data_IF_522643981198
#
_entry.id   IF_522643981198
#
_cell.length_a   1.000
_cell.length_b   1.000
_cell.length_c   1.000
_cell.angle_alpha   90.00
_cell.angle_beta   90.00
_cell.angle_gamma   90.00
#
_symmetry.space_group_name_H-M   'P 1'
#
loop_
_entity.id
_entity.type
_entity.pdbx_description
1 polymer ?
#
# COMPACT_ATOMS: atom_id res chain seq x y z
N UNK A 1 -41.62 19.60 -10.24
CA UNK A 1 -40.73 18.70 -9.97
C UNK A 1 -39.41 19.78 -9.87
N UNK A 2 -39.69 19.94 -8.51
CA UNK A 2 -38.08 21.38 -8.18
C UNK A 2 -37.12 20.41 -8.05
N UNK A 3 -35.59 20.25 -8.99
CA UNK A 3 -34.68 19.77 -8.68
C UNK A 3 -34.05 20.42 -6.64
N UNK A 4 -33.88 19.39 -6.28
CA UNK A 4 -33.61 19.15 -4.70
C UNK A 4 -32.55 20.07 -5.32
N UNK A 5 -31.89 21.38 -4.48
CA UNK A 5 -30.88 22.59 -3.68
C UNK A 5 -30.02 21.66 -2.97
N UNK A 6 -29.86 20.88 -2.60
CA UNK A 6 -28.80 19.56 -1.55
C UNK A 6 -28.47 18.83 -1.86
N UNK A 7 -28.06 18.59 -2.87
CA UNK A 7 -26.75 17.66 -3.96
C UNK A 7 -25.70 18.46 -3.69
N UNK A 8 -25.12 17.42 -3.00
CA UNK A 8 -23.18 18.74 -2.69
C UNK A 8 -22.51 18.74 -4.22
N UNK A 9 -22.00 20.02 -4.02
CA UNK A 9 -21.41 20.21 -5.38
C UNK A 9 -20.58 18.86 -5.96
N UNK A 10 -20.00 18.78 -7.20
CA UNK A 10 -18.58 17.94 -7.39
C UNK A 10 -17.95 18.39 -6.79
N UNK A 11 -17.35 19.50 -7.09
CA UNK A 11 -16.13 20.34 -6.39
C UNK A 11 -15.95 20.07 -4.57
N UNK A 12 -17.27 19.84 -4.37
CA UNK A 12 -16.98 20.06 -2.82
C UNK A 12 -16.85 18.15 -2.43
N UNK A 13 -17.36 17.35 -2.80
CA UNK A 13 -16.52 16.28 -3.03
C UNK A 13 -15.39 15.75 -3.24
N UNK A 14 -15.17 16.71 -4.44
CA UNK A 14 -13.50 16.55 -4.99
C UNK A 14 -12.47 17.08 -3.47
N UNK A 15 -13.05 18.02 -3.10
CA UNK A 15 -12.48 19.02 -1.67
C UNK A 15 -12.49 18.22 -0.23
N UNK A 16 -13.52 17.61 -0.38
CA UNK A 16 -13.28 16.72 0.80
C UNK A 16 -12.55 15.06 0.93
N UNK A 17 -12.44 14.73 -0.46
CA UNK A 17 -11.62 13.27 -0.89
C UNK A 17 -10.41 13.69 -0.44
N UNK A 18 -9.94 15.26 -1.03
CA UNK A 18 -8.32 15.62 -1.12
C UNK A 18 -7.89 16.01 -0.17
N UNK A 19 -8.92 16.59 0.99
CA UNK A 19 -8.71 16.83 2.29
C UNK A 19 -8.26 15.44 2.83
N UNK A 20 -8.47 14.22 2.73
CA UNK A 20 -8.72 12.55 2.73
C UNK A 20 -7.36 12.43 2.44
N UNK A 21 -7.17 12.16 1.09
CA UNK A 21 -6.05 11.74 0.37
C UNK A 21 -4.91 12.54 0.47
N UNK A 22 -4.55 13.44 1.42
CA UNK A 22 -3.27 14.32 1.07
C UNK A 22 -2.83 13.72 2.22
N UNK A 23 -2.71 13.45 3.68
CA UNK A 23 -2.31 13.47 4.96
C UNK A 23 -1.59 11.87 4.19
N UNK A 24 -2.61 11.01 4.16
CA UNK A 24 -2.78 9.45 3.12
C UNK A 24 -1.35 9.44 2.18
N UNK A 25 -1.81 10.45 1.43
CA UNK A 25 -0.63 10.30 0.52
C UNK A 25 0.57 10.95 1.22
N UNK A 26 0.95 11.93 1.97
CA UNK A 26 2.10 12.49 2.82
C UNK A 26 2.40 11.00 3.85
N UNK A 27 1.88 10.20 4.65
CA UNK A 27 2.24 9.27 4.74
C UNK A 27 2.88 8.02 4.21
N UNK A 28 2.29 7.99 3.20
CA UNK A 28 3.29 7.12 1.85
C UNK A 28 4.45 7.64 1.88
N UNK A 29 4.67 8.83 0.81
CA UNK A 29 5.94 9.49 0.58
C UNK A 29 6.79 9.54 2.23
N UNK A 30 6.21 9.47 3.40
CA UNK A 30 7.63 9.24 4.40
C UNK A 30 7.78 8.22 4.46
N UNK A 31 7.28 6.63 4.12
CA UNK A 31 7.45 5.61 3.86
C UNK A 31 8.68 5.22 3.06
N UNK A 32 8.16 6.38 1.57
CA UNK A 32 9.59 6.10 0.82
C UNK A 32 11.16 6.28 1.00
N UNK A 33 10.66 7.75 1.65
CA UNK A 33 11.76 8.45 2.64
C UNK A 33 12.56 7.09 3.32
N UNK A 34 11.42 6.63 3.78
CA UNK A 34 12.07 5.91 5.17
C UNK A 34 12.86 4.72 4.31
N UNK A 35 12.93 4.04 3.04
CA UNK A 35 13.49 3.27 2.27
C UNK A 35 14.87 4.15 1.40
N UNK A 36 14.56 5.35 1.68
CA UNK A 36 15.81 6.26 0.50
C UNK A 36 16.78 6.93 2.04
N UNK A 37 16.26 6.77 2.92
CA UNK A 37 17.26 7.28 3.93
C UNK A 37 17.84 5.95 4.88
N UNK A 38 17.39 4.54 4.66
CA UNK A 38 18.40 3.25 5.04
C UNK A 38 19.44 2.95 3.65
N UNK A 39 19.06 3.51 2.51
CA UNK A 39 19.80 3.55 1.13
C UNK A 39 20.78 4.44 1.63
N UNK A 40 20.47 5.21 1.75
CA UNK A 40 21.67 6.48 2.11
C UNK A 40 22.90 6.11 2.84
N UNK A 41 22.01 5.79 4.03
CA UNK A 41 23.62 5.32 5.29
C UNK A 41 23.85 4.38 5.43
N UNK A 42 23.29 3.08 4.32
CA UNK A 42 24.05 2.25 3.98
C UNK A 42 25.27 2.92 2.72
N UNK A 43 24.61 3.33 1.84
CA UNK A 43 25.50 3.71 1.09
C UNK A 43 27.20 4.43 1.11
N UNK A 44 26.55 5.68 2.62
CA UNK A 44 27.96 6.36 3.29
C UNK A 44 28.60 5.27 3.62
N UNK A 45 28.24 4.38 4.58
CA UNK A 45 29.17 3.30 5.24
C UNK A 45 30.15 2.25 4.56
N UNK A 46 29.54 1.65 3.08
CA UNK A 46 30.13 0.89 1.95
C UNK A 46 29.13 0.34 1.11
N UNK A 47 30.23 -0.27 -0.11
CA UNK A 47 29.41 -0.89 -1.01
C UNK A 47 28.96 -1.57 -0.88
N UNK A 48 29.55 -2.74 0.21
CA UNK A 48 28.95 -4.00 0.73
C UNK A 48 27.85 -3.82 1.51
N UNK A 49 27.63 -2.74 2.56
CA UNK A 49 27.17 -2.35 3.22
C UNK A 49 25.58 -2.44 2.45
N UNK A 50 25.63 -1.38 1.58
CA UNK A 50 24.39 -0.63 0.77
C UNK A 50 23.72 -2.37 0.13
N UNK A 51 24.76 -2.87 -0.54
CA UNK A 51 24.23 -4.28 -1.15
C UNK A 51 23.49 -5.18 0.09
N UNK A 52 24.17 -5.34 0.72
CA UNK A 52 23.60 -5.96 2.16
C UNK A 52 21.99 -6.08 2.32
N UNK A 53 22.07 -4.34 2.42
CA UNK A 53 21.07 -3.88 3.24
C UNK A 53 19.82 -3.90 1.83
N UNK A 54 20.27 -3.62 0.54
CA UNK A 54 19.04 -3.61 -0.36
C UNK A 54 18.63 -4.92 -0.81
N UNK A 55 19.35 -6.32 -0.56
CA UNK A 55 19.10 -7.43 -0.30
C UNK A 55 17.89 -7.75 0.98
N UNK A 56 18.73 -7.67 1.80
CA UNK A 56 18.09 -7.85 3.31
C UNK A 56 16.42 -7.28 3.19
N UNK A 57 16.35 -5.77 2.58
CA UNK A 57 15.17 -4.97 2.37
C UNK A 57 13.92 -5.32 1.01
N UNK A 58 14.26 -5.99 0.23
CA UNK A 58 13.92 -6.62 -0.97
C UNK A 58 13.01 -7.86 0.14
N UNK A 59 14.13 -8.88 0.54
CA UNK A 59 13.73 -10.06 1.16
C UNK A 59 12.36 -9.85 2.43
N UNK A 60 12.55 -9.06 2.62
CA UNK A 60 11.58 -8.34 4.11
C UNK A 60 10.20 -7.75 3.52
N UNK A 61 10.74 -6.97 1.96
CA UNK A 61 9.57 -6.29 1.85
C UNK A 61 8.40 -7.29 0.98
N UNK A 62 8.95 -8.21 0.70
CA UNK A 62 8.53 -8.83 -0.30
C UNK A 62 6.85 -9.94 0.40
N UNK A 63 7.88 -10.42 1.31
CA UNK A 63 6.87 -11.42 2.06
C UNK A 63 5.79 -10.26 3.11
N UNK A 64 6.15 -9.06 3.49
CA UNK A 64 5.44 -8.39 4.42
C UNK A 64 4.12 -7.37 3.41
N UNK A 65 4.17 -7.45 2.20
CA UNK A 65 3.25 -7.07 1.17
C UNK A 65 1.85 -7.92 1.50
N UNK A 66 1.88 -9.10 1.58
CA UNK A 66 0.88 -10.02 2.35
C UNK A 66 0.13 -9.74 3.75
N UNK A 67 1.06 -9.52 4.83
CA UNK A 67 0.41 -9.23 5.57
C UNK A 67 -0.01 -7.46 5.57
N UNK A 68 0.38 -6.86 4.99
CA UNK A 68 -0.07 -6.02 4.83
C UNK A 68 -1.48 -5.39 4.25
N UNK A 69 -1.29 -6.16 2.80
CA UNK A 69 -2.66 -5.81 2.05
C UNK A 69 -3.88 -6.99 2.78
N UNK A 70 -3.37 -8.02 4.34
CA UNK A 70 -4.56 -8.23 4.80
C UNK A 70 -4.82 -7.37 5.13
N UNK A 71 -3.97 -7.01 6.00
CA UNK A 71 -4.74 -5.55 7.84
C UNK A 71 -5.59 -4.41 6.54
N UNK A 72 -5.37 -4.17 4.79
CA UNK A 72 -5.98 -3.55 4.38
C UNK A 72 -7.77 -3.65 4.43
N UNK A 73 -8.27 -4.95 4.74
CA UNK A 73 -9.59 -4.70 4.92
C UNK A 73 -10.16 -4.07 6.38
N UNK A 74 -9.16 -3.92 7.12
CA UNK A 74 -9.91 -3.01 8.89
C UNK A 74 -10.16 -1.55 8.40
N UNK A 75 -9.84 -0.81 7.37
CA UNK A 75 -10.30 0.72 7.01
C UNK A 75 -11.62 0.31 6.68
N UNK A 76 -11.82 -0.08 5.46
CA UNK A 76 -13.55 -0.25 4.94
C UNK A 76 -14.49 -0.96 5.89
N UNK A 77 -14.08 -1.57 6.83
CA UNK A 77 -14.65 -2.45 7.61
C UNK A 77 -15.23 -1.66 8.85
N UNK A 78 -14.04 -0.53 9.16
CA UNK A 78 -14.23 0.21 10.41
C UNK A 78 -15.24 1.48 10.15
N UNK A 79 -14.63 1.86 8.60
CA UNK A 79 -16.01 3.06 8.15
C UNK A 79 -17.15 2.60 8.01
N UNK A 80 -17.43 1.25 7.26
CA UNK A 80 -18.95 0.73 6.81
C UNK A 80 -19.74 0.94 8.89
N UNK A 81 -18.98 0.67 9.88
CA UNK A 81 -19.71 0.77 11.00
C UNK A 81 -19.81 2.15 11.49
N UNK A 82 -18.90 3.05 11.13
CA UNK A 82 -18.93 4.42 11.28
C UNK A 82 -20.26 5.05 11.00
N UNK A 83 -20.17 4.97 8.96
CA UNK A 83 -20.87 4.98 8.61
C UNK A 83 -22.88 4.65 8.99
N UNK A 84 -22.79 3.12 9.72
CA UNK A 84 -23.85 2.74 10.02
C UNK A 84 -24.16 2.93 11.45
N UNK A 85 -23.54 4.27 11.76
CA UNK A 85 -23.91 4.67 13.79
C UNK A 85 -23.35 3.85 14.23
N UNK A 86 -23.24 2.28 14.07
CA UNK A 86 -22.40 1.36 14.86
C UNK A 86 -21.14 1.18 16.10
N UNK A 87 -20.79 2.59 15.82
CA UNK A 87 -19.76 2.72 16.74
C UNK A 87 -19.22 1.97 18.14
N UNK A 88 -20.26 1.65 19.09
CA UNK A 88 -19.56 0.41 19.90
C UNK A 88 -19.15 -0.57 19.21
N UNK A 89 -19.12 -1.36 18.30
CA UNK A 89 -18.78 -2.68 17.35
C UNK A 89 -17.40 -2.33 17.21
N UNK A 90 -16.89 -0.63 16.82
CA UNK A 90 -15.65 -0.47 16.19
C UNK A 90 -14.38 -1.35 17.29
N UNK A 91 -14.61 -0.59 19.04
CA UNK A 91 -13.46 -1.67 19.34
C UNK A 91 -13.65 -3.12 19.51
N UNK A 92 -14.50 -4.01 19.40
CA UNK A 92 -14.11 -5.50 19.45
C UNK A 92 -13.64 -5.59 18.28
N UNK A 93 -14.11 -5.08 16.85
CA UNK A 93 -13.48 -5.72 15.68
C UNK A 93 -11.95 -5.39 15.66
N UNK A 94 -11.51 -4.15 16.18
CA UNK A 94 -10.23 -3.50 16.45
C UNK A 94 -9.31 -4.83 17.22
N UNK A 95 -9.79 -5.43 18.21
CA UNK A 95 -9.29 -5.85 19.46
C UNK A 95 -8.84 -7.12 18.74
N UNK A 96 -10.31 -7.74 17.95
CA UNK A 96 -9.70 -9.15 16.71
C UNK A 96 -8.70 -9.04 15.78
N UNK A 97 -8.44 -7.63 15.08
CA UNK A 97 -7.93 -7.64 14.34
C UNK A 97 -6.23 -7.30 14.72
N UNK A 98 -5.75 -6.78 16.09
CA UNK A 98 -4.90 -7.47 16.54
C UNK A 98 -4.59 -8.34 16.59
N UNK A 99 -5.29 -9.63 17.26
CA UNK A 99 -4.63 -10.55 16.95
C UNK A 99 -4.65 -11.31 16.11
N UNK A 100 -5.43 -10.83 15.18
CA UNK A 100 -5.00 -11.31 13.48
C UNK A 100 -3.56 -10.58 12.71
N UNK A 101 -3.37 -9.72 13.20
CA UNK A 101 -2.07 -8.56 13.15
C UNK A 101 -0.94 -9.80 13.79
N UNK A 102 -0.88 -9.96 15.29
CA UNK A 102 -0.06 -10.87 15.73
C UNK A 102 0.13 -12.07 15.30
N UNK A 103 -0.87 -12.75 14.51
CA UNK A 103 -0.62 -14.24 14.14
C UNK A 103 0.19 -13.89 12.71
N UNK A 104 -0.46 -12.93 11.89
CA UNK A 104 0.44 -12.90 10.75
C UNK A 104 1.43 -11.94 10.91
N UNK A 105 2.20 -11.38 12.01
CA UNK A 105 3.10 -10.96 12.31
C UNK A 105 4.37 -12.15 12.99
N UNK A 106 3.70 -13.13 13.82
CA UNK A 106 4.30 -14.37 14.37
C UNK A 106 4.73 -15.14 13.13
N UNK A 107 3.57 -15.29 12.06
CA UNK A 107 4.01 -16.33 10.54
C UNK A 107 5.06 -15.45 10.00
N UNK A 108 5.21 -13.96 9.91
CA UNK A 108 6.30 -13.30 9.30
C UNK A 108 7.87 -13.48 9.76
N UNK A 109 7.22 -13.11 11.46
CA UNK A 109 8.85 -13.57 12.10
C UNK A 109 9.45 -14.74 12.11
N UNK A 110 8.98 -16.02 11.54
CA UNK A 110 9.26 -16.97 11.32
C UNK A 110 9.76 -17.32 10.25
N UNK A 111 9.05 -16.99 9.45
CA UNK A 111 9.72 -16.69 7.89
C UNK A 111 11.12 -15.96 8.08
N UNK A 112 10.91 -14.84 8.15
CA UNK A 112 12.37 -13.88 8.00
C UNK A 112 13.35 -14.72 9.03
N UNK A 113 12.87 -15.20 9.46
CA UNK A 113 14.00 -16.12 10.59
C UNK A 113 14.68 -17.15 9.33
N UNK A 114 13.72 -17.80 8.89
CA UNK A 114 14.42 -18.84 7.79
C UNK A 114 14.40 -18.39 6.48
N UNK A 115 14.70 -17.17 6.20
CA UNK A 115 14.86 -16.50 4.65
C UNK A 115 16.53 -16.60 5.01
N UNK A 116 17.14 -15.99 5.58
CA UNK A 116 18.53 -16.23 5.62
C UNK A 116 19.25 -17.51 5.19
N UNK A 117 18.85 -18.31 5.18
CA UNK A 117 19.03 -20.06 5.21
C UNK A 117 19.19 -20.19 3.70
N UNK A 118 17.75 -19.10 2.74
CA UNK A 118 17.82 -19.65 1.35
C UNK A 118 19.17 -18.38 0.42
N UNK A 119 19.75 -17.33 1.16
CA UNK A 119 20.38 -16.26 0.89
C UNK A 119 21.70 -17.27 -0.63
N UNK A 120 22.35 -18.51 0.52
CA UNK A 120 23.39 -18.91 -0.76
C UNK A 120 22.49 -20.02 -1.71
N UNK A 121 21.38 -20.56 -1.65
CA UNK A 121 21.32 -21.38 -2.46
C UNK A 121 20.64 -20.23 -3.92
N UNK A 122 20.49 -19.13 -3.64
CA UNK A 122 20.25 -17.75 -4.26
C UNK A 122 21.13 -17.43 -5.39
N UNK A 123 22.45 -17.61 -4.93
CA UNK A 123 23.51 -17.30 -5.89
C UNK A 123 23.86 -15.87 -6.04
N UNK A 124 23.48 -15.40 -4.44
CA UNK A 124 23.55 -14.11 -3.65
C UNK A 124 25.32 -14.20 -3.11
N UNK A 125 26.43 -12.87 -3.62
CA UNK A 125 28.23 -13.62 -3.36
C UNK A 125 27.81 -13.52 -1.84
N UNK A 126 29.14 -14.48 -1.67
CA UNK A 126 29.44 -14.75 -0.39
C UNK A 126 29.88 -13.41 0.80
N UNK A 127 30.57 -12.49 0.00
CA UNK A 127 30.43 -11.16 0.99
C UNK A 127 29.26 -10.81 1.47
N UNK A 128 28.37 -10.51 0.77
CA UNK A 128 27.37 -10.04 0.89
C UNK A 128 25.97 -11.06 1.62
N UNK A 129 26.29 -12.13 2.33
CA UNK A 129 25.13 -12.82 2.94
C UNK A 129 25.40 -12.98 4.74
N UNK A 130 26.63 -12.31 4.86
CA UNK A 130 26.68 -11.74 6.68
C UNK A 130 26.07 -10.85 7.03
N UNK A 131 25.99 -9.85 6.04
CA UNK A 131 25.48 -8.46 5.97
C UNK A 131 23.66 -8.56 6.29
N UNK A 132 23.68 -9.16 5.24
CA UNK A 132 21.96 -9.54 4.45
C UNK A 132 21.27 -10.36 5.60
N UNK A 133 22.29 -11.36 6.00
CA UNK A 133 21.75 -11.95 7.13
C UNK A 133 21.33 -11.59 8.77
N UNK A 134 22.25 -10.35 9.04
CA UNK A 134 22.64 -9.57 10.13
C UNK A 134 21.71 -8.75 10.07
N UNK A 135 21.09 -7.68 9.00
CA UNK A 135 20.14 -7.31 8.73
C UNK A 135 18.71 -7.55 8.87
N UNK A 136 18.74 -8.93 8.01
CA UNK A 136 17.06 -9.94 8.61
C UNK A 136 16.96 -9.98 9.57
N UNK A 137 18.42 -10.51 10.46
CA UNK A 137 17.59 -10.86 12.02
C UNK A 137 17.43 -10.03 12.99
N UNK A 138 18.08 -8.40 12.70
CA UNK A 138 17.67 -7.18 13.73
C UNK A 138 16.20 -6.37 13.15
N UNK A 139 15.86 -6.45 11.72
CA UNK A 139 14.55 -6.24 11.15
C UNK A 139 13.50 -6.96 11.82
N UNK A 140 13.91 -8.70 12.10
CA UNK A 140 12.55 -9.01 12.24
C UNK A 140 11.98 -9.20 13.37
N UNK A 141 12.79 -8.10 14.59
CA UNK A 141 11.93 -7.90 16.03
C UNK A 141 11.52 -6.68 15.84
N UNK A 142 11.11 -5.90 14.85
CA UNK A 142 10.27 -4.89 15.00
C UNK A 142 9.11 -5.28 13.51
N UNK A 143 9.28 -6.72 12.99
CA UNK A 143 7.86 -7.42 12.40
C UNK A 143 6.16 -7.02 13.44
N UNK A 144 6.17 -7.87 14.24
CA UNK A 144 5.36 -8.11 15.33
C UNK A 144 4.99 -5.95 15.91
N UNK A 145 5.78 -5.59 15.83
CA UNK A 145 5.11 -3.89 16.19
C UNK A 145 5.30 -3.27 14.86
N UNK A 146 5.15 -3.53 13.83
CA UNK A 146 4.77 -2.75 12.82
C UNK A 146 3.40 -3.11 12.07
N UNK A 147 3.01 -4.77 12.37
CA UNK A 147 1.88 -5.28 11.98
C UNK A 147 0.86 -4.44 12.80
N UNK A 148 1.29 -4.28 14.39
CA UNK A 148 0.51 -3.94 15.19
C UNK A 148 -0.08 -2.26 15.09
N UNK A 149 1.26 -2.04 14.30
CA UNK A 149 1.19 -0.45 14.27
C UNK A 149 0.59 -0.32 13.06
N UNK A 150 0.22 -1.37 12.28
CA UNK A 150 -1.09 -1.24 11.05
C UNK A 150 -2.01 -1.09 11.15
N UNK A 151 -2.14 -1.85 12.18
CA UNK A 151 -3.60 -2.14 12.71
C UNK A 151 -4.02 -0.69 12.99
N UNK A 152 -3.59 -0.06 13.85
CA UNK A 152 -3.82 0.87 14.80
C UNK A 152 -3.94 2.43 13.50
N UNK A 153 -2.84 2.03 12.87
CA UNK A 153 -3.07 3.27 11.79
C UNK A 153 -4.29 2.80 10.67
N UNK A 154 -4.82 2.23 10.15
CA UNK A 154 -6.18 1.63 9.81
C UNK A 154 -7.24 1.51 10.17
N UNK A 155 -7.15 1.77 11.37
CA UNK A 155 -8.49 2.11 12.35
C UNK A 155 -8.34 3.72 12.61
N UNK A 156 -7.64 4.21 12.48
CA UNK A 156 -7.89 5.97 12.70
C UNK A 156 -7.83 6.26 10.72
N UNK A 157 -7.54 5.74 9.78
CA UNK A 157 -7.72 6.21 8.56
C UNK A 157 -9.11 5.81 8.52
N UNK A 158 -9.67 4.40 9.17
CA UNK A 158 -11.25 4.15 8.61
C UNK A 158 -12.28 5.11 8.88
N UNK A 159 -11.39 6.00 10.40
CA UNK A 159 -12.23 6.90 11.14
C UNK A 159 -11.99 8.06 10.24
N UNK A 160 -11.77 8.37 9.06
CA UNK A 160 -11.48 9.10 8.45
C UNK A 160 -10.87 10.63 9.16
N UNK A 161 -9.38 10.12 9.99
CA UNK A 161 -8.83 10.82 10.57
C UNK A 161 -7.23 10.41 10.35
N UNK A 162 -6.68 10.75 9.57
CA UNK A 162 -5.34 10.21 8.91
C UNK A 162 -3.89 11.17 9.23
N UNK A 163 -4.78 12.43 9.92
CA UNK A 163 -3.43 12.98 9.92
C UNK A 163 -2.17 12.49 11.24
N UNK A 164 -2.53 11.83 12.15
CA UNK A 164 -2.02 10.84 13.05
C UNK A 164 -0.89 10.04 12.14
N UNK A 165 -1.51 9.36 11.41
CA UNK A 165 -0.49 8.30 10.28
C UNK A 165 0.55 8.89 9.80
N UNK A 166 0.03 10.19 9.09
CA UNK A 166 1.49 11.26 8.46
C UNK A 166 2.25 11.70 9.42
N UNK A 167 1.77 12.02 11.03
CA UNK A 167 2.82 12.68 11.55
C UNK A 167 3.67 11.68 12.09
N UNK A 168 3.01 10.51 12.34
CA UNK A 168 4.12 9.46 13.52
C UNK A 168 5.08 8.64 12.24
N UNK A 169 4.30 8.99 10.61
CA UNK A 169 5.71 8.62 9.66
C UNK A 169 6.73 8.88 9.77
N UNK A 170 6.27 10.13 9.23
CA UNK A 170 7.57 11.57 9.36
C UNK A 170 8.40 11.56 10.79
N UNK A 171 7.80 11.30 12.04
CA UNK A 171 8.39 11.14 12.93
C UNK A 171 9.37 10.00 12.89
N UNK A 172 8.95 8.43 12.94
CA UNK A 172 9.84 7.48 12.43
C UNK A 172 10.52 7.63 11.64
N UNK A 173 10.76 8.58 10.50
CA UNK A 173 12.23 8.97 9.63
C UNK A 173 12.66 9.57 10.59
N UNK A 174 12.57 10.26 11.40
CA UNK A 174 13.41 11.11 12.51
C UNK A 174 14.04 10.25 13.90
N UNK A 175 13.40 9.25 14.06
CA UNK A 175 13.69 8.15 14.44
C UNK A 175 14.76 7.18 13.77
N UNK A 176 14.72 6.93 12.35
CA UNK A 176 15.24 6.43 12.01
C UNK A 176 17.03 6.91 11.34
N UNK A 177 16.61 8.01 10.96
CA UNK A 177 17.62 8.65 10.08
C UNK A 177 19.14 8.71 11.45
N UNK A 178 19.04 9.41 12.11
CA UNK A 178 19.95 9.24 13.63
C UNK A 178 20.21 8.17 14.31
N UNK A 179 19.40 7.51 14.08
CA UNK A 179 19.47 5.96 14.98
C UNK A 179 20.21 5.23 14.21
N UNK A 180 19.68 4.95 12.83
CA UNK A 180 20.46 4.52 11.62
C UNK A 180 22.16 4.69 11.43
N UNK A 181 21.96 5.89 11.27
CA UNK A 181 23.44 6.31 11.29
C UNK A 181 25.06 6.01 12.38
N UNK A 182 23.96 6.13 13.72
CA UNK A 182 24.30 5.90 14.87
C UNK A 182 24.81 4.67 15.13
N UNK A 183 24.19 3.36 14.94
CA UNK A 183 24.02 1.97 14.94
C UNK A 183 24.80 1.58 13.28
N UNK A 184 24.58 2.40 12.68
CA UNK A 184 25.61 1.75 11.43
C UNK A 184 27.34 2.03 11.51
N UNK A 185 27.30 3.02 11.76
CA UNK A 185 29.04 3.65 12.30
C UNK A 185 29.44 3.39 13.60
N UNK A 186 28.81 2.67 14.56
CA UNK A 186 29.17 2.63 15.71
C UNK A 186 29.94 3.77 16.69
N UNK A 187 29.18 5.00 16.81
CA UNK A 187 29.17 6.25 17.33
C UNK A 187 28.54 5.50 18.90
N UNK A 188 29.40 6.57 19.65
CA UNK A 188 28.83 6.82 20.71
C UNK A 188 29.18 5.41 21.75
N UNK A 189 30.49 4.75 21.57
CA UNK A 189 31.01 3.64 22.22
C UNK A 189 30.39 2.59 21.42
N UNK A 190 29.37 2.12 20.71
CA UNK A 190 28.86 0.85 20.43
C UNK A 190 29.78 0.78 18.82
N UNK A 191 29.37 -0.56 19.29
CA UNK A 191 30.27 -1.43 18.15
C UNK A 191 29.67 -1.32 16.40
N UNK A 192 30.57 -1.34 15.65
CA UNK A 192 29.69 -1.22 14.54
C UNK A 192 29.42 -1.82 13.75
N UNK A 193 28.22 -1.98 13.66
CA UNK A 193 27.00 -2.96 13.08
C UNK A 193 26.79 -3.05 11.95
N UNK A 194 27.11 -2.32 11.23
CA UNK A 194 26.72 -2.16 9.44
C UNK A 194 25.45 -2.26 9.34
N UNK A 195 25.08 -3.10 7.89
CA UNK A 195 24.30 -3.72 7.83
C UNK A 195 23.03 -4.02 8.84
N UNK A 196 23.50 -4.77 9.70
CA UNK A 196 22.82 -5.18 11.49
C UNK A 196 22.47 -4.11 11.64
N UNK A 197 23.18 -2.91 12.09
CA UNK A 197 22.93 -1.75 12.85
C UNK A 197 21.93 -1.31 12.59
N UNK A 198 21.47 -0.71 10.91
CA UNK A 198 20.22 -0.28 9.93
C UNK A 198 19.11 -1.23 10.59
N UNK A 199 19.54 -2.52 10.63
CA UNK A 199 17.93 -3.50 10.72
C UNK A 199 17.30 -3.51 12.23
N UNK A 200 18.18 -3.03 13.19
CA UNK A 200 18.40 -2.72 14.67
C UNK A 200 17.18 -0.90 14.64
N UNK A 201 17.98 -0.22 13.78
CA UNK A 201 17.57 0.72 13.97
C UNK A 201 15.90 1.01 13.34
N UNK A 202 15.80 0.25 12.30
CA UNK A 202 14.16 0.07 11.51
C UNK A 202 13.36 -0.95 12.73
N UNK A 203 14.20 -1.43 13.14
CA UNK A 203 13.23 -2.52 14.50
C UNK A 203 12.83 -1.13 15.65
N UNK A 204 13.68 -0.46 16.04
CA UNK A 204 13.51 0.75 17.26
C UNK A 204 12.56 1.62 16.43
N UNK A 205 12.86 1.87 15.41
CA UNK A 205 11.75 2.78 14.67
C UNK A 205 10.14 2.34 14.60
N UNK A 206 10.00 0.91 14.31
CA UNK A 206 8.32 0.60 14.19
C UNK A 206 8.07 0.14 15.68
N UNK A 207 8.74 -0.10 16.31
CA UNK A 207 8.74 -0.35 18.04
C UNK A 207 8.19 1.07 18.15
N UNK A 208 8.99 2.51 18.01
CA UNK A 208 8.73 3.72 18.50
C UNK A 208 7.20 4.34 18.09
N UNK A 209 7.27 4.02 16.74
CA UNK A 209 5.77 4.09 15.96
C UNK A 209 4.61 3.67 16.34
N UNK A 210 4.63 2.33 16.87
CA UNK A 210 3.45 1.51 17.73
C UNK A 210 3.66 2.05 18.79
N UNK A 211 4.54 2.72 19.58
CA UNK A 211 4.41 3.48 21.15
C UNK A 211 3.54 4.48 20.44
N UNK A 212 4.24 5.80 20.15
CA UNK A 212 3.13 6.35 19.79
C UNK A 212 1.93 6.81 19.20
N UNK A 213 1.56 5.94 18.56
CA UNK A 213 0.58 5.91 17.81
C UNK A 213 -0.41 4.94 19.42
N UNK A 214 -0.12 4.02 19.86
CA UNK A 214 -0.69 3.09 21.10
C UNK A 214 -1.08 4.37 21.99
N UNK A 215 -0.04 5.52 22.43
CA UNK A 215 -0.17 6.79 23.39
C UNK A 215 -1.10 7.56 22.45
N UNK A 216 -1.18 7.88 21.13
CA UNK A 216 -2.21 8.83 21.04
C UNK A 216 -3.36 8.53 21.03
N UNK A 217 -3.66 6.91 20.30
CA UNK A 217 -5.11 6.44 20.50
C UNK A 217 -5.43 6.23 22.29
N UNK A 218 -4.79 6.17 22.87
CA UNK A 218 -5.38 6.58 24.44
C UNK A 218 -5.56 7.75 24.79
N UNK A 219 -4.51 9.06 24.69
CA UNK A 219 -5.02 10.18 25.35
C UNK A 219 -6.13 10.68 24.07
N UNK A 220 -6.18 10.54 23.30
CA UNK A 220 -7.45 11.48 22.31
C UNK A 220 -8.56 11.45 22.70
N UNK A 221 -9.22 12.68 23.19
CA UNK A 221 -10.75 12.29 23.67
C UNK A 221 -11.49 11.42 22.46
N UNK A 222 -11.13 11.95 21.18
CA UNK A 222 -11.74 11.22 19.81
C UNK A 222 -11.82 9.84 19.55
N UNK A 223 -11.20 9.31 20.43
CA UNK A 223 -11.20 7.89 20.43
C UNK A 223 -11.57 6.91 21.56
N UNK A 224 -12.28 7.81 22.50
CA UNK A 224 -12.60 7.74 24.30
C UNK A 224 -14.10 6.72 24.04
N UNK A 225 -14.89 7.35 23.06
CA UNK A 225 -15.97 6.76 22.84
C UNK A 225 -16.00 4.94 22.54
N UNK A 226 -15.00 4.59 21.57
CA UNK A 226 -15.10 3.35 21.36
C UNK A 226 -14.44 2.21 22.20
N UNK A 227 -14.13 2.98 23.21
CA UNK A 227 -13.62 1.68 24.38
C UNK A 227 -12.60 0.83 24.31
N UNK A 228 -11.58 1.14 23.17
CA UNK A 228 -10.52 0.59 22.51
C UNK A 228 -9.93 -0.57 23.68
N UNK A 229 -9.14 0.01 24.35
CA UNK A 229 -8.89 -0.27 25.72
C UNK A 229 -9.10 -1.38 26.96
N UNK A 230 -11.04 -0.55 26.86
CA UNK A 230 -11.50 -0.81 27.93
C UNK A 230 -11.55 -2.82 28.62
N UNK A 231 -11.64 -3.02 27.26
CA UNK A 231 -12.32 -5.16 27.19
C UNK A 231 -11.09 -5.75 26.74
N UNK A 232 -10.53 -6.02 27.56
CA UNK A 232 -9.83 -8.18 27.01
C UNK A 232 -10.57 -9.06 26.39
N UNK A 233 -10.82 -8.77 25.52
CA UNK A 233 -11.33 -10.04 24.26
C UNK A 233 -10.62 -11.34 24.19
N UNK A 234 -10.73 -12.18 24.17
CA UNK A 234 -10.37 -13.74 23.89
C UNK A 234 -10.33 -13.87 22.41
N UNK A 235 -9.82 -13.85 21.60
CA UNK A 235 -9.74 -14.50 20.01
C UNK A 235 -10.40 -14.72 19.51
N UNK A 236 -11.95 -14.32 19.10
CA UNK A 236 -12.64 -14.90 18.49
C UNK A 236 -12.56 -15.26 16.77
N UNK A 237 -13.00 -16.44 16.00
CA UNK A 237 -12.23 -17.12 15.42
C UNK A 237 -13.69 -16.96 14.79
N UNK A 238 -14.50 -16.73 14.64
CA UNK A 238 -15.78 -16.41 13.38
C UNK A 238 -15.36 -14.85 13.06
N UNK A 239 -15.29 -13.51 13.97
CA UNK A 239 -14.70 -12.31 13.37
C UNK A 239 -13.18 -13.09 12.91
N UNK A 240 -12.43 -13.43 13.07
CA UNK A 240 -10.91 -13.13 13.14
C UNK A 240 -11.18 -14.31 11.15
N UNK A 241 -11.67 -14.98 10.58
CA UNK A 241 -12.07 -15.73 9.82
C UNK A 241 -12.29 -14.82 8.60
N UNK A 242 -13.74 -13.78 9.49
CA UNK A 242 -14.32 -12.85 8.70
C UNK A 242 -13.43 -11.84 7.64
N UNK A 243 -12.36 -11.68 8.51
CA UNK A 243 -11.28 -10.53 8.24
C UNK A 243 -11.04 -11.22 7.54
N UNK A 244 -9.95 -12.13 7.21
CA UNK A 244 -8.86 -13.04 6.60
C UNK A 244 -9.87 -13.23 5.40
N UNK A 245 -11.02 -13.68 5.19
CA UNK A 245 -11.42 -14.04 4.35
C UNK A 245 -11.75 -12.93 3.37
N UNK A 246 -12.09 -11.77 3.82
CA UNK A 246 -12.37 -10.14 2.69
C UNK A 246 -10.72 -10.01 3.22
N UNK A 247 -9.77 -9.93 3.80
CA UNK A 247 -8.35 -9.43 3.76
C UNK A 247 -7.10 -9.92 2.97
N UNK A 248 -7.54 -11.71 3.20
CA UNK A 248 -6.29 -12.40 1.82
C UNK A 248 -6.47 -12.03 0.81
N UNK A 249 -7.76 -11.97 0.11
CA UNK A 249 -7.27 -11.55 -1.39
C UNK A 249 -7.07 -10.17 -1.90
N UNK A 250 -7.67 -9.38 -0.69
CA UNK A 250 -6.38 -8.36 -0.76
C UNK A 250 -5.18 -7.87 -0.96
N UNK A 251 -4.24 -8.77 0.16
CA UNK A 251 -2.99 -9.38 0.28
C UNK A 251 -2.25 -10.05 -0.80
N UNK A 252 -2.74 -11.01 -1.44
CA UNK A 252 -3.13 -11.56 -2.33
C UNK A 252 -2.83 -11.03 -3.91
N UNK A 253 -3.72 -10.04 -3.80
CA UNK A 253 -3.75 -8.89 -4.91
C UNK A 253 -2.04 -8.12 -5.04
N UNK A 254 -2.31 -7.53 -4.01
CA UNK A 254 -0.78 -6.01 -3.78
C UNK A 254 0.47 -7.57 -3.74
N UNK A 255 0.49 -8.25 -3.47
CA UNK A 255 1.48 -9.55 -3.43
C UNK A 255 1.63 -9.86 -5.24
N UNK A 256 0.60 -10.11 -5.27
CA UNK A 256 0.72 -10.47 -7.25
C UNK A 256 0.96 -9.67 -8.33
N UNK A 257 0.56 -8.02 -7.52
CA UNK A 257 1.23 -6.78 -8.18
C UNK A 257 2.38 -6.76 -7.69
N UNK A 258 3.19 -6.67 -6.82
CA UNK A 258 4.85 -6.69 -6.37
C UNK A 258 6.03 -7.29 -6.96
N UNK A 259 4.85 -8.81 -6.82
CA UNK A 259 5.79 -9.93 -7.94
C UNK A 259 5.88 -9.86 -9.58
N UNK A 260 5.08 -9.02 -9.80
CA UNK A 260 4.77 -8.83 -11.56
C UNK A 260 5.86 -7.76 -11.71
N UNK A 261 6.49 -6.95 -10.68
CA UNK A 261 7.44 -5.76 -11.18
C UNK A 261 8.36 -6.42 -10.50
N UNK A 262 9.03 -7.37 -9.36
CA UNK A 262 9.58 -7.85 -9.50
C UNK A 262 10.51 -9.11 -10.48
N UNK A 263 9.55 -10.14 -11.12
CA UNK A 263 10.02 -10.72 -12.61
C UNK A 263 10.19 -10.04 -13.52
N UNK A 264 9.27 -8.74 -13.33
CA UNK A 264 10.26 -8.00 -14.92
C UNK A 264 11.17 -7.05 -14.63
N UNK A 265 11.91 -6.79 -13.77
CA UNK A 265 13.17 -6.61 -13.27
C UNK A 265 14.18 -7.16 -13.64
N UNK A 266 13.89 -8.84 -12.65
CA UNK A 266 14.39 -9.73 -13.37
C UNK A 266 15.12 -10.08 -15.08
N UNK A 267 14.03 -10.21 -15.66
CA UNK A 267 13.80 -10.46 -16.87
C UNK A 267 14.61 -9.60 -17.90
N UNK A 268 14.26 -8.26 -17.02
CA UNK A 268 14.66 -7.11 -17.93
C UNK A 268 16.35 -7.52 -17.27
N UNK A 269 16.82 -7.73 -16.41
CA UNK A 269 18.17 -8.33 -15.88
C UNK A 269 19.09 -9.46 -16.53
N UNK A 270 18.28 -9.73 -17.52
CA UNK A 270 18.66 -10.68 -18.72
C UNK A 270 19.22 -10.13 -19.82
N UNK A 271 18.49 -8.81 -19.80
CA UNK A 271 18.84 -8.43 -21.05
C UNK A 271 20.61 -7.24 -21.05
N UNK A 272 21.38 -7.01 -20.12
CA UNK A 272 22.58 -6.36 -19.82
C UNK A 272 22.48 -5.36 -18.84
N UNK A 273 23.29 -4.79 -18.64
CA UNK A 273 23.44 -3.69 -17.46
C UNK A 273 22.88 -2.63 -17.77
N UNK A 274 22.98 -1.89 -19.24
CA UNK A 274 22.35 -0.48 -19.37
C UNK A 274 20.64 -0.96 -19.73
N UNK A 275 20.52 -1.75 -19.97
CA UNK A 275 18.46 -2.32 -19.61
C UNK A 275 18.36 -1.83 -18.31
N UNK A 276 19.09 -2.88 -16.96
CA UNK A 276 18.39 -2.89 -15.85
C UNK A 276 18.56 -1.47 -14.89
N UNK A 277 19.88 -0.71 -15.34
CA UNK A 277 19.90 0.63 -15.04
C UNK A 277 18.79 1.43 -15.23
N UNK A 278 18.44 1.77 -16.46
CA UNK A 278 17.44 2.19 -17.03
C UNK A 278 16.36 2.51 -16.69
N UNK A 279 15.82 0.89 -16.18
CA UNK A 279 14.32 0.47 -15.89
C UNK A 279 14.60 0.83 -14.62
N UNK A 280 15.17 0.79 -13.40
CA UNK A 280 15.56 0.97 -11.83
C UNK A 280 15.58 2.54 -11.52
N UNK A 281 15.89 3.18 -12.76
CA UNK A 281 15.28 4.68 -13.06
C UNK A 281 13.93 5.16 -13.11
N UNK A 282 13.49 4.19 -14.27
CA UNK A 282 12.06 4.74 -14.89
C UNK A 282 11.35 4.41 -13.10
N UNK A 283 11.32 3.09 -12.92
CA UNK A 283 10.56 2.69 -11.86
C UNK A 283 10.74 3.40 -11.03
N UNK A 284 11.50 3.75 -10.10
CA UNK A 284 11.83 4.32 -9.32
C UNK A 284 11.21 5.97 -9.18
N UNK A 285 11.23 6.84 -10.40
CA UNK A 285 10.37 7.63 -10.07
C UNK A 285 8.84 7.35 -10.28
N UNK A 286 8.06 6.60 -10.85
CA UNK A 286 6.69 5.59 -11.06
C UNK A 286 6.14 5.64 -9.77
N UNK A 287 7.34 4.50 -8.91
CA UNK A 287 6.86 4.82 -7.90
C UNK A 287 6.46 5.68 -6.61
N UNK A 288 7.45 6.81 -6.91
CA UNK A 288 7.18 8.01 -6.02
C UNK A 288 5.69 8.32 -6.55
N UNK A 289 5.49 8.24 -7.48
CA UNK A 289 4.39 9.01 -8.59
C UNK A 289 3.24 8.59 -7.81
N UNK A 290 3.53 6.99 -7.90
CA UNK A 290 2.43 5.89 -7.91
C UNK A 290 1.86 6.26 -6.25
N UNK A 291 2.77 6.87 -5.28
CA UNK A 291 1.83 7.43 -3.60
C UNK A 291 1.23 8.24 -3.39
N UNK A 292 1.13 8.64 -4.56
CA UNK A 292 -0.37 9.57 -4.63
C UNK A 292 -1.73 8.97 -4.75
N UNK A 293 -2.13 8.75 -6.41
CA UNK A 293 -3.03 7.54 -6.25
C UNK A 293 -2.83 6.84 -5.20
N UNK A 294 -2.12 6.10 -4.71
CA UNK A 294 -2.16 5.38 -3.62
C UNK A 294 -3.55 5.60 -2.07
N UNK A 295 -2.57 6.73 -1.97
CA UNK A 295 -3.18 7.54 -0.83
C UNK A 295 -4.64 7.66 -1.22
N UNK A 296 -5.14 8.18 -2.55
CA UNK A 296 -6.31 8.68 -3.11
C UNK A 296 -7.23 7.67 -2.99
N UNK A 297 -6.78 6.45 -3.25
CA UNK A 297 -7.23 5.02 -3.14
C UNK A 297 -7.57 4.63 -1.68
N UNK A 298 -6.99 5.12 -0.53
CA UNK A 298 -7.30 4.84 0.33
C UNK A 298 -8.40 5.23 0.54
N UNK A 299 -8.37 6.76 0.78
CA UNK A 299 -9.36 8.03 1.03
C UNK A 299 -10.80 7.37 0.26
N UNK A 300 -10.77 6.98 -0.62
CA UNK A 300 -11.78 6.55 -1.53
C UNK A 300 -12.64 5.24 -1.30
N UNK A 301 -11.44 4.21 -0.49
CA UNK A 301 -11.73 3.21 0.59
C UNK A 301 -13.04 3.37 1.69
N UNK A 302 -12.12 4.46 2.09
CA UNK A 302 -12.63 5.02 3.62
C UNK A 302 -14.21 6.06 3.11
N UNK A 303 -14.31 6.45 2.25
CA UNK A 303 -16.02 7.45 1.84
C UNK A 303 -16.47 6.28 1.20
N UNK A 304 -16.29 5.43 0.16
CA UNK A 304 -17.39 4.37 -0.38
C UNK A 304 -17.56 3.39 0.79
N UNK A 305 -16.61 3.22 1.71
CA UNK A 305 -16.80 2.53 3.19
C UNK A 305 -18.48 3.09 4.08
N UNK A 306 -18.03 4.15 4.14
CA UNK A 306 -18.92 4.99 5.16
C UNK A 306 -20.35 5.09 4.44
N UNK A 307 -20.19 5.35 3.55
CA UNK A 307 -21.27 5.72 2.81
C UNK A 307 -21.93 4.62 2.00
N UNK A 308 -21.55 3.14 1.90
CA UNK A 308 -22.18 2.17 2.07
C UNK A 308 -22.65 1.60 3.30
N UNK A 309 -22.41 1.92 4.69
CA UNK A 309 -22.31 1.80 5.80
C UNK A 309 -23.89 2.76 6.25
N UNK A 310 -23.89 3.96 5.42
CA UNK A 310 -25.17 4.68 5.30
C UNK A 310 -26.00 4.29 5.04
N UNK A 311 -26.37 3.08 3.84
CA UNK A 311 -27.07 3.12 2.92
C UNK A 311 -27.33 3.98 1.93
N UNK A 312 -26.17 4.98 1.43
CA UNK A 312 -26.04 6.18 0.49
C UNK A 312 -25.68 5.13 -0.80
N UNK A 313 -26.67 4.86 -1.85
CA UNK A 313 -25.93 4.64 -2.77
C UNK A 313 -25.10 5.58 -3.59
N UNK A 314 -26.05 6.64 -3.64
CA UNK A 314 -25.35 7.93 -4.55
C UNK A 314 -24.19 8.33 -3.88
N UNK A 315 -23.82 8.20 -2.20
CA UNK A 315 -22.46 8.86 -1.42
C UNK A 315 -21.77 7.40 -2.43
N UNK A 316 -21.70 6.31 -2.48
CA UNK A 316 -21.11 5.52 -3.15
C UNK A 316 -20.25 5.76 -4.27
N UNK A 317 -21.21 6.35 -5.59
CA UNK A 317 -20.78 6.60 -6.31
C UNK A 317 -20.13 8.06 -6.51
N UNK A 318 -20.35 8.98 -5.93
CA UNK A 318 -20.06 10.77 -5.86
C UNK A 318 -18.73 10.37 -5.23
N UNK A 319 -18.03 9.57 -4.20
CA UNK A 319 -16.57 9.31 -3.58
C UNK A 319 -15.97 8.40 -5.18
N UNK A 320 -16.62 7.48 -5.32
CA UNK A 320 -15.33 6.81 -6.87
C UNK A 320 -15.40 8.42 -7.74
N UNK A 321 -16.19 9.30 -8.15
CA UNK A 321 -15.87 9.53 -9.04
C UNK A 321 -15.15 10.96 -9.02
N UNK A 322 -15.74 11.55 -7.35
CA UNK A 322 -14.22 12.22 -7.18
C UNK A 322 -13.20 12.21 -6.69
N UNK A 323 -13.07 10.70 -6.28
CA UNK A 323 -11.40 9.99 -6.19
C UNK A 323 -10.92 10.05 -7.86
N UNK A 324 -11.81 9.59 -8.54
CA UNK A 324 -11.39 8.89 -10.25
C UNK A 324 -10.65 10.50 -10.73
N UNK A 325 -11.65 11.22 -10.48
CA UNK A 325 -11.12 13.08 -10.70
C UNK A 325 -9.67 13.31 -10.38
N UNK A 326 -9.34 13.16 -9.08
CA UNK A 326 -8.32 12.97 -8.22
C UNK A 326 -6.85 12.51 -8.54
N UNK A 327 -7.20 11.18 -9.21
CA UNK A 327 -6.23 10.32 -9.74
C UNK A 327 -6.54 10.83 -11.06
N UNK A 328 -6.85 10.99 -11.81
CA UNK A 328 -6.78 12.11 -13.35
C UNK A 328 -5.88 12.95 -13.19
N UNK A 329 -6.52 13.69 -12.46
CA UNK A 329 -5.49 14.97 -11.85
C UNK A 329 -4.11 15.08 -12.04
N UNK A 330 -3.91 14.02 -10.37
CA UNK A 330 -2.64 14.06 -10.14
C UNK A 330 -1.54 13.02 -10.80
N UNK A 331 -2.39 12.04 -11.99
CA UNK A 331 -1.98 11.42 -12.73
C UNK A 331 -0.85 12.08 -14.35
N UNK A 332 -1.88 12.82 -14.82
CA UNK A 332 -1.80 13.98 -15.50
C UNK A 332 -0.83 15.08 -15.37
N UNK A 333 -0.89 15.34 -14.31
CA UNK A 333 0.64 16.62 -13.87
C UNK A 333 2.12 15.48 -13.39
N UNK A 334 1.59 14.14 -13.19
CA UNK A 334 3.13 13.30 -12.87
C UNK A 334 3.52 12.99 -14.12
N UNK A 335 2.20 12.36 -15.28
CA UNK A 335 2.76 12.25 -16.45
C UNK A 335 3.23 13.19 -17.14
N UNK A 336 2.82 14.35 -16.87
CA UNK A 336 3.63 15.87 -17.48
C UNK A 336 4.97 16.41 -17.43
N UNK A 337 5.53 15.85 -15.86
CA UNK A 337 6.31 16.44 -14.87
C UNK A 337 7.52 15.21 -15.83
N UNK A 338 6.88 13.83 -16.16
CA UNK A 338 7.62 12.85 -16.94
C UNK A 338 7.76 13.46 -17.84
N UNK A 339 6.63 14.06 -19.09
CA UNK A 339 7.15 13.88 -20.57
C UNK A 339 8.27 15.15 -20.38
N UNK A 340 7.87 16.41 -19.90
CA UNK A 340 8.35 17.54 -19.92
C UNK A 340 10.74 17.68 -19.42
N UNK A 341 10.30 16.73 -18.26
CA UNK A 341 11.15 16.76 -17.37
C UNK A 341 12.15 15.78 -17.36
N UNK A 342 12.29 14.74 -18.60
CA UNK A 342 12.45 13.34 -18.71
C UNK A 342 13.93 13.13 -18.19
N UNK A 343 14.64 14.09 -19.36
CA UNK A 343 16.07 14.28 -19.32
C UNK A 343 16.19 15.02 -17.97
N UNK A 344 15.76 15.89 -17.83
CA UNK A 344 16.39 16.51 -15.89
C UNK A 344 16.39 15.43 -15.25
N UNK A 345 15.16 15.30 -14.69
CA UNK A 345 15.36 14.12 -14.10
C UNK A 345 15.91 12.70 -14.12
N UNK A 346 16.37 12.02 -15.23
CA UNK A 346 17.48 11.21 -15.38
C UNK A 346 18.80 11.52 -15.08
N UNK A 347 19.05 12.58 -15.60
CA UNK A 347 20.00 13.86 -15.16
C UNK A 347 20.70 13.48 -13.49
N UNK A 348 19.65 13.80 -13.15
CA UNK A 348 20.02 13.60 -11.37
C UNK A 348 20.53 12.08 -11.17
N UNK A 349 20.37 11.08 -11.59
CA UNK A 349 20.45 9.53 -11.13
C UNK A 349 21.74 9.13 -12.33
N UNK A 350 22.00 9.51 -13.18
CA UNK A 350 23.17 9.22 -14.36
C UNK A 350 23.65 10.08 -15.06
N UNK A 351 25.31 10.35 -15.44
CA UNK A 351 26.07 11.16 -15.98
C UNK A 351 26.50 10.26 -17.51
N UNK A 352 25.80 9.13 -17.27
CA UNK A 352 26.34 8.15 -18.59
C UNK A 352 25.15 8.25 -19.78
N UNK A 353 25.44 8.68 -20.20
CA UNK A 353 24.71 9.28 -22.09
C UNK A 353 23.53 7.96 -22.45
N UNK A 354 24.04 6.66 -22.32
CA UNK A 354 23.57 5.74 -22.75
C UNK A 354 22.74 5.13 -22.05
N UNK A 355 23.14 4.90 -20.55
CA UNK A 355 22.26 4.79 -19.93
C UNK A 355 20.75 5.58 -19.74
N UNK A 356 21.43 7.18 -19.50
CA UNK A 356 20.37 8.47 -19.68
C UNK A 356 19.20 8.58 -20.67
N UNK A 357 19.09 8.45 -21.65
CA UNK A 357 18.54 7.85 -23.15
C UNK A 357 17.60 7.11 -23.36
N UNK A 358 18.38 5.55 -22.46
CA UNK A 358 17.21 4.65 -22.59
C UNK A 358 16.12 5.33 -21.52
N UNK A 359 16.89 4.86 -19.64
CA UNK A 359 16.28 5.87 -19.21
C UNK A 359 15.35 7.15 -19.10
N UNK A 360 15.34 7.98 -20.24
CA UNK A 360 14.53 9.36 -20.43
C UNK A 360 13.51 8.65 -21.07
N UNK A 361 13.62 7.46 -22.13
CA UNK A 361 12.59 6.79 -22.84
C UNK A 361 11.59 5.97 -22.12
N UNK A 362 12.03 5.38 -21.44
CA UNK A 362 11.45 4.01 -20.39
C UNK A 362 10.29 5.30 -19.36
N UNK A 363 10.84 6.58 -19.33
CA UNK A 363 10.06 7.47 -18.48
C UNK A 363 8.69 8.05 -19.20
N UNK A 364 8.86 7.78 -20.40
CA UNK A 364 7.68 8.29 -21.45
C UNK A 364 6.79 7.16 -21.24
N UNK A 365 7.15 5.73 -21.45
CA UNK A 365 6.42 4.55 -21.00
C UNK A 365 5.82 4.59 -19.62
N UNK A 366 6.32 5.31 -18.60
CA UNK A 366 5.85 5.54 -17.25
C UNK A 366 4.65 6.48 -17.32
N UNK A 367 5.16 7.31 -18.18
CA UNK A 367 3.88 8.37 -18.21
C UNK A 367 2.11 7.72 -18.40
N UNK A 368 2.92 6.94 -19.63
CA UNK A 368 1.25 5.99 -20.02
C UNK A 368 1.04 5.02 -19.16
N UNK A 369 1.87 4.63 -18.70
CA UNK A 369 1.68 3.26 -17.24
C UNK A 369 1.03 4.02 -16.25
N UNK A 370 1.23 5.31 -16.11
CA UNK A 370 0.38 6.09 -14.76
C UNK A 370 -1.03 6.04 -14.93
N UNK A 371 -1.55 6.03 -16.00
CA UNK A 371 -3.14 6.74 -16.13
C UNK A 371 -4.01 5.09 -15.46
N UNK A 372 -3.85 3.82 -16.05
CA UNK A 372 -3.99 2.48 -16.06
C UNK A 372 -3.91 2.46 -14.73
N UNK A 373 -2.50 2.67 -14.16
CA UNK A 373 -2.24 2.31 -12.78
C UNK A 373 -2.95 3.20 -11.62
N UNK A 374 -3.24 4.26 -11.69
CA UNK A 374 -4.30 5.02 -11.14
C UNK A 374 -5.56 4.54 -11.17
N UNK A 375 -5.92 4.15 -12.36
CA UNK A 375 -7.37 3.89 -12.26
C UNK A 375 -7.65 2.89 -11.60
N UNK A 376 -6.93 1.84 -11.62
CA UNK A 376 -6.70 0.40 -11.38
C UNK A 376 -6.77 0.44 -9.76
N UNK A 377 -5.69 0.85 -9.50
CA UNK A 377 -5.76 0.85 -7.47
C UNK A 377 -6.98 1.76 -7.04
N UNK A 378 -7.19 2.70 -7.41
CA UNK A 378 -8.69 3.46 -7.35
C UNK A 378 -9.57 2.49 -7.29
N UNK A 379 -10.10 1.97 -8.67
CA UNK A 379 -11.18 1.05 -8.41
C UNK A 379 -11.08 0.11 -7.51
N UNK A 380 -9.75 -0.80 -7.27
CA UNK A 380 -9.36 -1.89 -6.63
C UNK A 380 -9.73 -0.97 -4.45
N UNK A 381 -9.44 0.41 -4.34
CA UNK A 381 -9.70 0.52 -3.60
C UNK A 381 -11.30 1.12 -3.09
N UNK A 382 -12.00 1.11 -4.01
CA UNK A 382 -13.43 1.39 -4.40
C UNK A 382 -14.11 0.22 -3.87
N UNK A 383 -13.56 -1.28 -4.42
CA UNK A 383 -14.37 -2.50 -4.03
C UNK A 383 -13.51 -2.76 -2.67
N UNK A 384 -12.91 -2.37 -2.31
CA UNK A 384 -12.78 -2.96 -0.95
C UNK A 384 -13.39 -2.20 0.02
N UNK A 385 -13.68 -0.85 -0.32
CA UNK A 385 -14.78 -0.34 0.55
C UNK A 385 -16.24 -0.73 0.41
N UNK A 386 -16.57 -1.51 -0.73
CA UNK A 386 -17.97 -2.37 -0.93
C UNK A 386 -17.82 -4.18 -0.58
N UNK A 387 -16.34 -4.16 0.21
CA UNK A 387 -16.28 -5.70 0.58
C UNK A 387 -15.67 -6.28 -0.36
N UNK A 388 -16.14 -5.91 -1.69
CA UNK A 388 -15.82 -7.03 -2.54
C UNK A 388 -14.29 -7.24 -2.89
N UNK A 389 -13.76 -8.24 -2.32
CA UNK A 389 -12.12 -8.26 -2.84
C UNK A 389 -12.15 -9.97 -3.03
N UNK A 390 -12.75 -10.93 -3.55
CA UNK A 390 -12.22 -12.37 -3.92
C UNK A 390 -12.50 -11.78 -5.70
N UNK A 391 -13.42 -11.32 -6.13
CA UNK A 391 -13.17 -11.10 -7.76
C UNK A 391 -12.40 -10.39 -8.59
N UNK A 392 -12.36 -9.45 -7.41
CA UNK A 392 -11.07 -8.25 -7.74
C UNK A 392 -9.48 -8.91 -7.80
N UNK A 393 -9.54 -9.71 -7.16
CA UNK A 393 -8.32 -10.92 -6.84
C UNK A 393 -7.96 -11.82 -7.66
N UNK A 394 -9.32 -12.31 -8.67
CA UNK A 394 -9.49 -13.16 -9.84
C UNK A 394 -8.93 -12.31 -11.37
N UNK A 395 -9.76 -11.04 -11.15
CA UNK A 395 -9.68 -10.47 -12.19
C UNK A 395 -8.04 -9.42 -12.49
N UNK A 396 -7.18 -9.39 -11.23
CA UNK A 396 -5.61 -8.60 -11.24
C UNK A 396 -4.91 -9.68 -11.40
N UNK A 397 -4.76 -11.17 -10.94
CA UNK A 397 -4.38 -11.98 -11.47
C UNK A 397 -4.11 -12.56 -13.19
N UNK A 398 -5.76 -12.32 -13.81
CA UNK A 398 -5.80 -12.87 -15.00
C UNK A 398 -4.99 -11.41 -15.91
N UNK A 399 -5.32 -10.26 -15.37
CA UNK A 399 -4.69 -9.20 -15.87
C UNK A 399 -2.84 -8.64 -15.64
N UNK A 400 -2.81 -9.34 -14.86
CA UNK A 400 -1.37 -8.61 -14.66
C UNK A 400 -0.21 -10.33 -14.84
N UNK A 401 -0.79 -11.20 -14.97
CA UNK A 401 -0.09 -12.91 -15.20
C UNK A 401 -0.47 -13.36 -16.55
N UNK A 402 -2.07 -13.09 -16.62
CA UNK A 402 -2.40 -13.67 -18.20
C UNK A 402 -2.01 -12.86 -19.07
N UNK A 403 -2.09 -11.46 -18.79
CA UNK A 403 -2.37 -10.87 -19.99
C UNK A 403 -0.75 -10.02 -19.67
N UNK A 404 -0.19 -9.11 -19.16
CA UNK A 404 0.23 -8.36 -18.61
C UNK A 404 1.66 -9.23 -18.84
N UNK A 405 2.34 -10.28 -18.19
CA UNK A 405 3.80 -10.52 -18.21
C UNK A 405 3.83 -11.53 -19.49
N UNK A 406 2.72 -12.26 -20.04
CA UNK A 406 3.05 -13.14 -21.36
C UNK A 406 3.14 -11.72 -22.51
N UNK A 407 2.25 -10.71 -22.91
CA UNK A 407 2.66 -9.62 -23.62
C UNK A 407 3.72 -8.76 -23.05
N UNK A 408 4.56 -8.73 -22.28
CA UNK A 408 5.90 -8.19 -21.89
C UNK A 408 6.83 -8.97 -22.30
N UNK A 409 6.86 -10.18 -21.53
CA UNK A 409 7.56 -11.08 -22.04
C UNK A 409 7.62 -11.44 -23.55
N UNK A 410 6.73 -11.53 -24.15
CA UNK A 410 7.06 -11.61 -26.07
C UNK A 410 7.17 -10.56 -26.52
N UNK A 411 7.21 -9.35 -26.48
CA UNK A 411 7.32 -8.31 -26.91
C UNK A 411 8.52 -7.62 -26.26
N UNK A 412 9.24 -7.90 -25.27
CA UNK A 412 10.36 -7.52 -24.51
C UNK A 412 11.72 -8.80 -25.32
N UNK A 413 11.18 -9.69 -24.74
CA UNK A 413 11.84 -10.96 -25.26
C UNK A 413 12.00 -11.67 -26.82
N UNK A 414 10.96 -11.96 -27.12
CA UNK A 414 11.22 -12.58 -28.16
C UNK A 414 10.52 -12.21 -29.48
N UNK A 415 10.25 -10.79 -29.51
CA UNK A 415 10.34 -9.99 -30.42
C UNK A 415 11.49 -8.98 -30.46
N UNK A 416 12.34 -9.02 -29.04
CA UNK A 416 13.86 -8.09 -29.15
C UNK A 416 13.45 -6.42 -29.23
N UNK A 417 12.75 -6.36 -28.35
CA UNK A 417 11.86 -4.95 -27.84
C UNK A 417 12.47 -4.25 -26.69
N UNK A 418 13.62 -5.15 -26.24
CA UNK A 418 13.95 -5.36 -25.01
C UNK A 418 13.02 -4.59 -23.71
N UNK A 419 13.34 -3.74 -22.81
CA UNK A 419 12.89 -2.91 -21.69
C UNK A 419 11.87 -2.10 -22.55
N UNK A 420 11.54 -1.91 -23.30
CA UNK A 420 10.21 -1.20 -23.76
C UNK A 420 9.40 -2.28 -24.30
N UNK A 421 9.40 -2.97 -24.69
CA UNK A 421 8.32 -4.45 -25.15
C UNK A 421 8.07 -5.40 -23.45
N UNK A 422 8.67 -4.85 -22.97
CA UNK A 422 8.24 -5.30 -20.83
C UNK A 422 7.09 -4.05 -20.56
N UNK A 423 7.61 -2.58 -20.78
CA UNK A 423 6.65 -1.94 -20.31
C UNK A 423 5.58 -1.76 -20.96
N UNK A 424 5.50 -1.94 -22.45
CA UNK A 424 4.46 -1.99 -22.92
C UNK A 424 3.46 -3.18 -22.58
N UNK A 425 3.91 -4.13 -22.18
CA UNK A 425 3.23 -5.39 -21.89
C UNK A 425 2.63 -5.14 -19.94
N UNK A 426 3.68 -4.55 -19.30
CA UNK A 426 3.10 -3.75 -18.10
C UNK A 426 1.74 -3.01 -18.16
N UNK A 427 2.11 -2.02 -18.83
CA UNK A 427 0.87 -0.77 -19.10
C UNK A 427 -0.39 -1.58 -19.99
N UNK A 428 -0.09 -2.51 -20.79
CA UNK A 428 -1.33 -3.14 -21.12
C UNK A 428 -1.88 -4.33 -20.13
N UNK A 429 -1.79 -4.96 -19.60
CA UNK A 429 -2.02 -5.55 -18.19
C UNK A 429 -2.63 -4.80 -17.12
N UNK A 430 -2.25 -3.78 -16.70
CA UNK A 430 -2.86 -2.64 -15.95
C UNK A 430 -3.60 -1.53 -16.95
N UNK A 431 -3.50 -2.09 -17.91
CA UNK A 431 -4.99 -1.06 -18.96
C UNK A 431 -5.94 -2.29 -18.78
N UNK A 432 -5.94 -3.71 -19.01
CA UNK A 432 -6.92 -4.53 -18.80
C UNK A 432 -7.36 -4.65 -17.44
N UNK A 433 -6.60 -4.33 -15.88
CA UNK A 433 -7.26 -4.42 -14.71
C UNK A 433 -7.96 -3.21 -14.72
N UNK A 434 -7.66 -1.87 -15.05
CA UNK A 434 -8.34 -0.69 -14.82
C UNK A 434 -9.45 -1.19 -15.05
N UNK A 435 -9.76 -1.46 -16.52
CA UNK A 435 -11.38 -1.34 -17.25
C UNK A 435 -12.13 -2.38 -16.35
N UNK A 436 -11.21 -3.45 -16.29
CA UNK A 436 -12.04 -4.80 -15.55
C UNK A 436 -12.58 -4.46 -14.18
N UNK A 437 -11.73 -3.85 -13.48
CA UNK A 437 -11.96 -3.29 -12.04
C UNK A 437 -12.90 -2.37 -11.93
N UNK A 438 -12.67 -1.17 -12.65
CA UNK A 438 -14.09 -0.48 -12.90
C UNK A 438 -15.31 -0.28 -13.18
N UNK A 439 -15.07 -1.22 -13.95
CA UNK A 439 -16.61 -2.03 -14.59
C UNK A 439 -16.97 -2.80 -13.45
N UNK A 440 -16.58 -3.62 -12.68
CA UNK A 440 -16.48 -4.35 -11.81
C UNK A 440 -17.34 -3.20 -10.27
N UNK A 441 -16.97 -2.53 -10.43
CA UNK A 441 -17.30 -1.34 -9.38
C UNK A 441 -18.43 -0.59 -9.57
N UNK A 442 -18.79 -0.41 -10.98
CA UNK A 442 -19.76 0.32 -11.38
C UNK A 442 -20.84 -0.54 -11.69
N UNK A 443 -20.56 -2.18 -11.80
CA UNK A 443 -21.59 -2.93 -11.63
C UNK A 443 -22.34 -3.36 -10.22
N UNK A 444 -21.03 -3.32 -9.30
CA UNK A 444 -21.42 -3.91 -7.95
C UNK A 444 -22.12 -2.68 -7.20
N UNK A 445 -22.08 -1.54 -7.57
CA UNK A 445 -22.48 0.16 -7.02
C UNK A 445 -23.90 -0.14 -7.39
N UNK A 446 -24.60 -0.39 -8.22
CA UNK A 446 -25.53 -0.39 -9.06
C UNK A 446 -26.66 -1.56 -8.01
N UNK A 447 -25.82 -2.67 -7.30
CA UNK A 447 -26.44 -3.86 -6.69
C UNK A 447 -26.82 -3.48 -5.20
N UNK A 448 -26.17 -2.97 -4.66
CA UNK A 448 -26.56 -2.26 -2.91
C UNK A 448 -27.69 -2.17 -2.84
N UNK A 449 -28.22 -3.33 -1.69
CA UNK A 449 -29.55 -3.10 -1.47
C UNK A 449 -29.67 -1.32 -0.88
N UNK A 450 -30.53 -0.92 -0.89
CA UNK A 450 -31.33 0.06 -0.03
C UNK A 450 -32.07 -0.25 1.40
N UNK A 451 -30.81 -0.50 2.30
CA UNK A 451 -31.22 -0.58 4.02
C UNK A 451 -32.70 0.87 3.99
N UNK A 452 -33.78 1.10 3.58
CA UNK A 452 -34.51 1.84 4.12
C UNK A 452 -34.50 1.29 5.54
N UNK A 453 -34.03 2.74 6.28
CA UNK A 453 -33.95 2.64 7.66
C UNK A 453 -35.48 3.24 7.40
N UNK A 454 -36.20 1.84 7.54
CA UNK A 454 -38.09 2.12 8.31
C UNK A 454 -37.78 3.03 9.70
N UNK A 455 -37.72 3.83 9.97
CA UNK A 455 -38.04 4.39 11.26
C UNK A 455 -39.10 4.15 11.46
N UNK A 456 -39.18 3.48 12.82
CA UNK A 456 -40.44 2.81 13.00
C UNK A 456 -41.10 4.44 14.03
N UNK A 457 -41.66 5.23 13.75
CA UNK A 457 -42.79 5.94 14.09
C UNK A 457 -44.19 4.67 14.06
N UNK A 458 -43.79 4.30 15.16
CA UNK A 458 -45.24 3.59 15.77
C UNK A 458 -45.11 2.64 15.83
N UNK A 459 -45.46 1.19 16.49
CA UNK A 459 -45.21 0.05 16.61
C UNK A 459 -46.33 -0.67 15.86
N UNK A 460 -45.32 -1.85 14.91
CA UNK A 460 -46.05 -3.22 14.61
C UNK A 460 -45.70 -3.83 14.01
N UNK A 461 -45.09 -5.34 14.20
CA UNK A 461 -44.21 -6.10 13.03
C UNK A 461 -44.74 -6.07 11.75
N UNK A 462 -43.98 -6.13 10.83
CA UNK A 462 -43.64 -7.09 9.83
C UNK A 462 -42.74 -7.54 9.44
N UNK A 463 -43.03 -9.33 9.14
CA UNK A 463 -42.23 -10.28 8.89
C UNK A 463 -41.42 -10.20 7.43
N UNK A 464 -40.04 -9.84 7.27
CA UNK A 464 -39.76 -10.22 5.97
C UNK A 464 -39.66 -11.28 5.16
N UNK A 465 -40.34 -11.63 3.86
CA UNK A 465 -40.32 -12.87 3.54
C UNK A 465 -40.20 -12.06 1.86
N UNK A 466 -39.15 -12.08 1.18
CA UNK A 466 -39.17 -13.26 0.15
C UNK A 466 -37.68 -13.22 -0.67
N UNK A 467 -37.72 -14.12 -1.19
CA UNK A 467 -36.18 -14.57 -1.86
C UNK A 467 -36.69 -14.28 -3.40
N UNK A 468 -35.73 -14.22 -4.30
CA UNK A 468 -35.19 -14.67 -6.01
C UNK A 468 -33.99 -14.43 -6.16
#
# INVERSE_FOLDING_TARGET
MNPSADSPRFADEVRQSARLAAPLAAGHLSHGLVAFVDTVVAGRHGTTTLAAVAVGTALFWLPMMLPMGTLMALPPSVSQLDGARRRGEIGPLWRQSLWLALGLGALLFALVTVLPLMLGPMGIAADIIPGATGFLHAIRWGIPAFTVYLCMRYLSDGLHWSLPTMLIGFGGLLLLAPGGYVLTNGLFGLPEMGAAGLGWASAAMFWGQLLAFALYLRLSPRFADLGLYAHWERPQWATIRGLLGRGLPIGVTITMEGSLFIVTALLIGRLGEVPVAAHQIAINVASLCFMIPFGVAEATTVRVGHALGRGDRDGIRRAYFAGLALVLGTQALSALVMLLGNHAIVGLYTGDAVVGALAASLLLYAALFQFPDGVQVLSAGALRGLNDTRVPMWLAALAYWGIGMPVGAGLGLALGWGPRGMWLGLTAGLSVAAVLLARRFLRSSLRVPIVLQARIEGGSSVTVTDAA
#
